data_IF_314405653201
#
_entry.id   IF_314405653201
#
_cell.length_a   1.000
_cell.length_b   1.000
_cell.length_c   1.000
_cell.angle_alpha   90.00
_cell.angle_beta   90.00
_cell.angle_gamma   90.00
#
_symmetry.space_group_name_H-M   'P 1'
#
loop_
_entity.id
_entity.type
_entity.pdbx_description
1 polymer ?
#
# COMPACT_ATOMS: atom_id res chain seq x y z
N UNK A 1 21.61 11.64 5.57
CA UNK A 1 20.64 10.23 5.35
C UNK A 1 19.47 10.25 4.49
N UNK A 2 19.42 10.31 3.90
CA UNK A 2 17.85 10.11 2.89
C UNK A 2 17.37 8.62 3.24
N UNK A 3 16.12 8.66 4.13
CA UNK A 3 15.55 7.89 4.71
C UNK A 3 14.89 6.93 3.25
N UNK A 4 15.56 5.73 3.03
CA UNK A 4 14.56 4.88 1.85
C UNK A 4 13.45 4.79 1.94
N UNK A 5 12.63 4.95 0.63
CA UNK A 5 11.01 4.94 0.94
C UNK A 5 10.78 3.36 1.00
N UNK A 6 9.77 3.07 2.00
CA UNK A 6 9.23 1.61 1.77
C UNK A 6 7.97 2.02 2.16
N UNK A 7 7.32 0.53 1.60
CA UNK A 7 6.16 0.49 1.41
C UNK A 7 5.50 -0.98 1.09
N UNK A 8 4.25 -1.14 1.52
CA UNK A 8 3.84 -2.70 1.80
C UNK A 8 2.27 -2.28 0.83
N UNK A 9 1.83 -3.58 0.66
CA UNK A 9 0.33 -3.53 -0.06
C UNK A 9 0.06 -4.88 0.76
N UNK A 10 -1.01 -4.78 1.14
CA UNK A 10 -2.06 -5.74 2.07
C UNK A 10 -3.34 -6.65 1.20
N UNK A 11 -3.45 -7.21 0.48
CA UNK A 11 -4.23 -7.78 -0.45
C UNK A 11 -5.61 -9.07 0.67
N UNK A 12 -6.46 -8.83 1.04
CA UNK A 12 -7.37 -10.17 1.50
C UNK A 12 -7.37 -10.98 0.49
N UNK A 13 -6.31 -11.61 0.05
CA UNK A 13 -6.65 -12.65 -1.16
C UNK A 13 -5.59 -13.88 -0.92
N UNK A 14 -4.95 -14.86 -1.53
CA UNK A 14 -4.62 -15.86 -1.51
C UNK A 14 -3.49 -15.26 -2.20
N UNK A 15 -2.06 -15.73 -1.69
CA UNK A 15 -0.96 -16.12 -2.46
C UNK A 15 -0.98 -16.06 -4.25
N UNK A 16 -1.44 -17.03 -4.63
CA UNK A 16 -1.77 -17.01 -5.73
C UNK A 16 -2.37 -15.93 -6.65
N UNK A 17 -3.23 -15.81 -6.10
CA UNK A 17 -4.41 -14.28 -6.64
C UNK A 17 -3.14 -13.16 -6.51
N UNK A 18 -2.60 -12.39 -5.63
CA UNK A 18 -1.43 -11.29 -5.27
C UNK A 18 -0.15 -11.47 -6.44
N UNK A 19 0.38 -12.41 -6.90
CA UNK A 19 1.25 -13.46 -7.55
C UNK A 19 0.50 -12.89 -9.07
N UNK A 20 -0.75 -13.22 -9.51
CA UNK A 20 -0.98 -12.68 -10.16
C UNK A 20 -1.56 -10.99 -10.22
N UNK A 21 -1.84 -10.91 -9.16
CA UNK A 21 -1.83 -8.81 -9.60
C UNK A 21 -0.27 -8.79 -9.47
N UNK A 22 0.49 -8.99 -9.13
CA UNK A 22 2.28 -7.97 -9.08
C UNK A 22 2.59 -8.53 -10.69
N UNK A 23 2.45 -9.76 -11.14
CA UNK A 23 2.78 -9.79 -12.56
C UNK A 23 2.11 -9.35 -13.66
N UNK A 24 0.77 -8.93 -13.61
CA UNK A 24 0.27 -7.87 -14.27
C UNK A 24 0.15 -6.68 -13.81
N UNK A 25 1.72 -5.91 -13.60
CA UNK A 25 2.01 -5.39 -13.18
C UNK A 25 2.96 -4.70 -13.74
N UNK A 26 4.02 -3.66 -13.01
CA UNK A 26 5.16 -3.16 -13.61
C UNK A 26 6.16 -2.77 -12.70
N UNK A 27 6.09 -3.39 -11.61
CA UNK A 27 7.14 -3.25 -10.11
C UNK A 27 7.14 -4.85 -9.83
N UNK A 28 8.53 -5.20 -9.79
CA UNK A 28 9.02 -6.20 -9.30
C UNK A 28 8.57 -6.61 -7.63
N UNK A 29 7.81 -7.54 -7.24
CA UNK A 29 7.46 -7.53 -5.85
C UNK A 29 7.77 -8.92 -4.99
N UNK A 30 8.15 -8.82 -4.05
CA UNK A 30 7.83 -10.16 -2.91
C UNK A 30 6.79 -10.24 -2.97
N UNK A 31 5.74 -11.46 -2.69
CA UNK A 31 4.64 -12.08 -1.69
C UNK A 31 4.81 -12.56 -0.97
N UNK A 32 4.04 -12.59 0.03
CA UNK A 32 4.69 -12.91 1.50
C UNK A 32 3.12 -13.79 1.82
N UNK A 33 3.22 -14.59 2.12
CA UNK A 33 1.26 -15.13 2.98
C UNK A 33 1.61 -14.86 4.49
N UNK A 34 0.20 -13.91 5.38
CA UNK A 34 0.08 -14.09 6.89
C UNK A 34 -0.92 -14.14 6.94
N UNK A 35 -1.62 -15.54 7.61
CA UNK A 35 -3.33 -15.13 7.95
C UNK A 35 -3.94 -15.02 6.51
N UNK A 36 -5.25 -14.15 6.61
CA UNK A 36 -6.12 -13.85 5.99
C UNK A 36 -5.23 -12.52 4.66
N UNK A 37 -4.08 -12.54 4.80
CA UNK A 37 -3.30 -11.27 4.33
C UNK A 37 -2.40 -11.94 2.91
N UNK A 38 -2.38 -11.32 2.01
CA UNK A 38 -1.37 -11.41 1.21
C UNK A 38 -0.60 -9.99 1.34
N UNK A 39 0.92 -10.28 1.83
CA UNK A 39 1.90 -8.99 1.69
C UNK A 39 2.47 -9.00 0.36
N UNK A 40 2.36 -7.73 -0.13
CA UNK A 40 3.18 -7.57 -1.34
C UNK A 40 4.25 -6.43 -0.79
N UNK A 41 5.70 -6.57 -1.08
CA UNK A 41 6.61 -5.72 -0.79
C UNK A 41 7.54 -5.26 -2.17
N UNK A 42 7.66 -4.36 -2.30
CA UNK A 42 8.33 -4.08 -3.59
C UNK A 42 9.65 -4.13 -3.29
N UNK A 43 10.32 -5.01 -4.41
CA UNK A 43 11.40 -6.18 -4.44
C UNK A 43 12.70 -4.77 -4.41
N UNK A 44 12.45 -3.86 -5.23
CA UNK A 44 13.51 -2.48 -5.41
C UNK A 44 12.83 -1.22 -5.06
N UNK A 45 13.52 -0.04 -5.28
CA UNK A 45 12.75 1.21 -5.19
C UNK A 45 12.25 1.68 -6.99
N UNK A 46 12.69 1.38 -7.75
CA UNK A 46 12.77 1.30 -8.97
C UNK A 46 11.44 -0.01 -9.65
N UNK A 47 10.79 0.99 -10.59
CA UNK A 47 9.55 -0.39 -11.69
C UNK A 47 10.47 -0.90 -13.14
N UNK A 48 10.11 -1.35 -13.35
CA UNK A 48 10.37 -1.67 -14.79
C UNK A 48 10.29 -1.12 -16.00
N UNK A 49 9.96 0.01 -15.45
CA UNK A 49 9.38 1.37 -16.89
C UNK A 49 10.38 2.50 -16.50
N UNK A 50 10.31 3.24 -17.77
CA UNK A 50 11.48 4.64 -17.30
C UNK A 50 10.27 5.53 -17.18
N UNK A 51 11.45 6.08 -16.41
CA UNK A 51 10.59 7.61 -16.07
C UNK A 51 9.60 8.55 -17.11
N UNK A 52 8.67 8.76 -16.70
CA UNK A 52 8.33 9.77 -14.77
C UNK A 52 7.65 8.66 -14.20
N UNK A 53 7.90 7.09 -14.81
CA UNK A 53 7.06 5.82 -14.26
C UNK A 53 7.89 5.15 -13.78
N UNK A 54 9.13 5.29 -12.95
CA UNK A 54 9.93 4.66 -12.78
C UNK A 54 9.92 4.29 -10.80
N UNK A 55 9.41 5.18 -10.27
CA UNK A 55 9.19 4.85 -9.21
C UNK A 55 8.28 3.77 -8.37
N UNK A 56 8.47 2.75 -8.03
CA UNK A 56 7.85 1.53 -7.46
C UNK A 56 7.07 1.83 -6.49
N UNK A 57 7.05 2.59 -5.57
CA UNK A 57 6.15 3.13 -4.44
C UNK A 57 5.16 4.07 -4.82
N UNK A 58 5.31 4.59 -5.69
CA UNK A 58 4.19 5.73 -6.84
C UNK A 58 3.34 5.05 -7.07
N UNK A 59 3.66 3.98 -8.30
CA UNK A 59 2.82 3.18 -9.09
C UNK A 59 1.74 2.26 -7.98
N UNK A 60 2.65 1.35 -6.97
CA UNK A 60 2.05 0.57 -6.08
C UNK A 60 0.67 1.57 -5.58
N UNK A 61 1.00 2.22 -4.85
CA UNK A 61 0.12 3.51 -4.22
C UNK A 61 -1.15 3.14 -5.46
N UNK A 62 -0.77 3.97 -6.56
CA UNK A 62 -1.73 4.39 -7.05
C UNK A 62 -2.50 3.18 -8.30
N UNK A 63 -1.90 2.12 -8.23
CA UNK A 63 -2.51 0.91 -8.66
C UNK A 63 -3.87 0.28 -8.89
N UNK A 64 -4.74 0.15 -9.80
CA UNK A 64 -5.73 -0.58 -9.20
C UNK A 64 -6.07 -2.10 -8.39
N UNK A 65 -6.66 -1.97 -7.61
CA UNK A 65 -6.61 -3.33 -7.09
C UNK A 65 -8.50 -3.28 -7.41
N UNK A 66 -8.29 -5.06 -8.04
CA UNK A 66 -9.75 -5.35 -8.37
C UNK A 66 -10.51 -6.20 -7.06
N UNK A 67 -11.97 -5.74 -6.85
CA UNK A 67 -12.66 -6.20 -5.94
C UNK A 67 -12.54 -7.83 -5.86
N UNK A 68 -11.59 -8.92 -6.12
CA UNK A 68 -11.63 -9.79 -5.86
C UNK A 68 -10.06 -10.26 -4.59
N UNK A 69 -9.42 -9.29 -5.16
CA UNK A 69 -8.41 -8.82 -3.14
C UNK A 69 -8.80 -8.03 -2.58
N UNK A 70 -9.83 -7.29 -2.35
CA UNK A 70 -10.70 -6.72 -1.28
C UNK A 70 -10.73 -7.51 -0.47
N UNK A 71 -10.63 -6.72 0.82
CA UNK A 71 -9.84 -5.38 1.36
C UNK A 71 -8.66 -5.44 1.10
N UNK A 72 -8.43 -4.40 0.83
CA UNK A 72 -6.93 -3.90 0.19
C UNK A 72 -6.77 -2.64 1.00
N UNK A 73 -4.79 -2.69 1.46
CA UNK A 73 -4.62 -1.55 2.10
C UNK A 73 -3.37 -1.64 1.53
N UNK A 74 -3.11 -0.37 1.58
CA UNK A 74 -1.39 0.14 1.28
C UNK A 74 -0.81 1.19 2.25
N UNK A 75 0.58 0.59 2.47
CA UNK A 75 0.82 1.41 3.55
C UNK A 75 2.32 2.13 2.78
N UNK A 76 2.83 3.01 2.43
CA UNK A 76 4.06 3.58 1.97
C UNK A 76 4.33 4.46 2.94
N UNK A 77 5.49 4.82 2.80
CA UNK A 77 6.60 5.88 3.76
C UNK A 77 7.30 6.64 1.78
N UNK A 78 7.32 7.55 1.62
CA UNK A 78 7.26 8.26 0.54
C UNK A 78 8.55 10.01 0.88
N UNK A 79 9.51 9.65 1.10
CA UNK A 79 10.06 10.70 0.97
C UNK A 79 10.04 11.11 2.34
N UNK A 80 9.15 11.92 3.12
CA UNK A 80 9.06 12.59 4.44
C UNK A 80 7.79 12.38 4.39
N UNK A 81 6.79 11.70 3.91
CA UNK A 81 5.11 11.19 3.42
C UNK A 81 4.50 9.96 3.99
N UNK A 82 4.10 9.64 4.77
CA UNK A 82 3.02 8.49 4.94
C UNK A 82 1.74 8.51 4.18
N UNK A 83 1.50 7.52 2.97
CA UNK A 83 0.19 7.56 2.13
C UNK A 83 -0.32 6.00 2.83
N UNK A 84 -1.20 6.55 3.18
CA UNK A 84 -2.38 4.83 3.66
C UNK A 84 -3.27 5.29 2.59
N UNK A 85 -3.49 4.03 1.76
CA UNK A 85 -5.15 3.50 0.65
C UNK A 85 -5.66 2.70 1.04
N UNK A 86 -6.46 2.76 1.22
CA UNK A 86 -7.65 1.68 1.36
C UNK A 86 -8.72 1.37 0.47
N UNK A 87 -9.15 -0.10 -0.04
CA UNK A 87 -10.36 0.21 -0.93
C UNK A 87 -11.08 -1.22 -0.55
N UNK A 88 -12.62 -1.08 -0.28
CA UNK A 88 -13.17 -2.37 -0.15
C UNK A 88 -14.17 -2.44 -1.31
N UNK A 89 -14.33 -3.89 -1.85
CA UNK A 89 -14.90 -4.18 -2.98
C UNK A 89 -14.98 -3.27 -4.26
N UNK A 90 -15.86 -2.94 -5.04
CA UNK A 90 -16.13 -2.73 -5.95
C UNK A 90 -15.78 -0.98 -5.97
N UNK A 91 -15.83 -0.14 -4.64
CA UNK A 91 -15.44 1.15 -4.31
C UNK A 91 -14.06 1.67 -4.73
N UNK A 92 -14.01 2.97 -4.86
CA UNK A 92 -12.32 3.84 -5.44
C UNK A 92 -11.99 4.11 -4.14
N UNK A 93 -10.72 3.73 -4.52
CA UNK A 93 -9.56 3.91 -3.82
C UNK A 93 -9.85 4.70 -2.76
N UNK A 94 -9.67 5.10 -1.23
CA UNK A 94 -9.50 6.53 -0.06
C UNK A 94 -7.95 6.50 0.26
N UNK A 95 -7.89 7.67 -0.04
CA UNK A 95 -6.08 8.15 0.39
C UNK A 95 -6.07 8.72 1.70
N UNK A 96 -5.15 8.81 2.68
CA UNK A 96 -4.44 9.48 3.73
C UNK A 96 -3.54 10.00 3.82
N UNK A 97 -3.12 10.85 3.45
CA UNK A 97 -1.30 11.28 3.05
C UNK A 97 -1.31 12.43 4.42
N UNK A 98 -0.19 12.18 5.15
CA UNK A 98 0.37 12.60 6.49
C UNK A 98 1.84 12.87 6.22
N UNK A 99 2.06 14.32 5.93
CA UNK A 99 3.70 14.90 5.72
C UNK A 99 4.08 14.92 7.21
N UNK A 100 5.58 14.58 7.28
CA UNK A 100 5.95 14.70 8.80
C UNK A 100 5.62 16.27 9.41
N UNK A 101 5.09 16.47 10.79
CA UNK A 101 4.81 17.54 11.26
C UNK A 101 3.46 18.07 11.07
N UNK A 102 2.59 16.91 10.47
CA UNK A 102 1.67 18.06 9.86
C UNK A 102 0.29 17.45 10.15
N UNK A 103 -1.12 17.52 10.23
CA UNK A 103 -2.23 16.66 10.02
C UNK A 103 -2.11 16.14 8.88
N UNK A 104 -3.57 15.59 9.07
CA UNK A 104 -3.70 14.09 7.63
C UNK A 104 -4.13 15.02 6.89
N UNK A 105 -3.34 15.57 5.70
CA UNK A 105 -3.90 16.06 4.48
C UNK A 105 -4.92 15.50 3.22
N UNK A 106 -5.69 15.91 3.04
CA UNK A 106 -6.48 16.23 1.93
C UNK A 106 -6.18 15.98 0.44
N UNK A 107 -5.47 14.96 -0.15
CA UNK A 107 -5.07 15.19 -1.35
C UNK A 107 -5.39 15.89 -2.86
N UNK A 108 -5.51 16.45 -3.30
CA UNK A 108 -6.29 17.50 -4.80
C UNK A 108 -6.97 16.25 -5.30
N UNK A 109 -8.15 16.17 -5.59
CA UNK A 109 -8.60 15.12 -6.35
C UNK A 109 -8.57 13.88 -5.83
N UNK A 110 -8.06 13.80 -4.90
CA UNK A 110 -7.98 12.19 -4.16
C UNK A 110 -9.40 12.20 -3.26
N UNK A 111 -10.16 10.71 -3.59
CA UNK A 111 -11.19 10.99 -2.09
C UNK A 111 -10.46 10.14 -1.02
N UNK A 112 -10.62 11.10 -0.22
CA UNK A 112 -10.12 10.99 1.38
C UNK A 112 -10.35 9.72 2.32
N UNK A 113 -9.98 9.05 3.22
CA UNK A 113 -9.42 8.47 3.89
C UNK A 113 -9.60 8.78 5.15
N UNK A 114 -10.84 8.20 5.71
CA UNK A 114 -11.48 8.72 7.21
C UNK A 114 -10.82 7.58 8.42
N UNK A 115 -10.69 7.97 9.67
CA UNK A 115 -10.90 6.77 10.42
C UNK A 115 -12.11 5.59 10.21
N UNK A 116 -13.23 6.43 10.08
CA UNK A 116 -14.67 5.52 9.71
C UNK A 116 -14.56 4.37 7.92
N UNK A 117 -14.17 5.38 7.76
CA UNK A 117 -13.52 4.11 6.27
C UNK A 117 -13.08 2.97 6.39
N UNK A 118 -11.75 3.77 6.93
CA UNK A 118 -10.68 2.05 7.66
C UNK A 118 -11.34 1.29 8.19
N UNK A 119 -11.62 1.72 9.79
CA UNK A 119 -12.58 0.84 10.38
C UNK A 119 -13.75 0.22 9.80
N UNK A 120 -14.11 0.68 8.85
CA UNK A 120 -15.56 -0.08 7.81
C UNK A 120 -14.59 -1.17 6.84
N UNK A 121 -13.83 -0.78 6.42
CA UNK A 121 -12.58 -1.70 5.14
C UNK A 121 -12.22 -2.69 6.07
N UNK A 122 -12.23 -2.72 7.12
CA UNK A 122 -11.25 -3.67 8.06
C UNK A 122 -12.57 -4.42 8.53
N UNK A 123 -13.62 -4.05 9.24
CA UNK A 123 -14.55 -4.46 9.62
C UNK A 123 -14.97 -6.45 9.16
N UNK A 124 -15.20 -7.21 9.92
CA UNK A 124 -15.55 -8.53 10.05
C UNK A 124 -14.10 -9.17 9.13
N UNK A 125 -13.08 -8.52 8.67
CA UNK A 125 -11.92 -9.15 8.59
C UNK A 125 -11.07 -9.92 9.32
N UNK A 126 -10.75 -11.47 9.27
CA UNK A 126 -10.24 -12.41 9.78
C UNK A 126 -8.71 -12.00 10.51
N UNK A 127 -8.18 -11.52 9.25
CA UNK A 127 -7.01 -10.55 9.58
C UNK A 127 -6.54 -9.86 10.17
N UNK A 128 -7.38 -9.33 10.69
CA UNK A 128 -7.12 -7.37 11.20
C UNK A 128 -7.90 -7.54 12.68
N UNK A 129 -7.65 -6.96 13.85
CA UNK A 129 -7.98 -6.80 14.99
C UNK A 129 -9.05 -6.16 15.25
N UNK A 130 -10.39 -6.19 15.33
CA UNK A 130 -11.36 -5.63 15.73
C UNK A 130 -10.99 -4.54 17.05
N UNK A 131 -10.99 -3.58 16.46
CA UNK A 131 -10.48 -2.07 17.52
C UNK A 131 -11.82 -1.14 17.55
N UNK A 132 -12.10 -0.80 18.72
CA UNK A 132 -12.96 0.13 19.08
C UNK A 132 -12.65 1.99 17.86
N UNK A 133 -14.11 2.26 17.22
CA UNK A 133 -13.08 3.52 16.37
C UNK A 133 -12.56 4.62 16.86
N UNK A 134 -13.41 4.70 18.12
CA UNK A 134 -12.42 5.59 19.22
C UNK A 134 -10.58 5.89 19.49
N UNK A 135 -10.34 4.28 18.97
CA UNK A 135 -8.89 4.10 19.10
C UNK A 135 -8.06 4.04 17.61
N UNK A 136 -8.96 4.14 16.36
CA UNK A 136 -8.60 4.57 15.06
C UNK A 136 -8.43 6.40 14.79
N UNK A 137 -9.73 6.74 15.47
CA UNK A 137 -9.83 8.17 15.56
C UNK A 137 -8.44 8.85 16.30
N UNK A 138 -8.11 8.41 17.34
CA UNK A 138 -6.85 8.60 18.74
C UNK A 138 -5.34 8.39 17.72
N UNK A 139 -5.46 7.57 16.55
CA UNK A 139 -4.24 6.77 15.97
C UNK A 139 -4.05 8.33 15.16
N UNK A 140 -5.12 8.23 13.88
CA UNK A 140 -5.08 9.34 13.06
C UNK A 140 -4.93 10.83 13.51
N UNK A 141 -5.27 11.01 15.07
CA UNK A 141 -4.95 12.49 15.57
C UNK A 141 -3.39 12.50 16.25
N UNK A 142 -2.98 11.44 15.78
CA UNK A 142 -1.25 11.45 16.61
C UNK A 142 -0.47 12.35 16.03
N UNK A 143 0.50 13.58 16.42
CA UNK A 143 1.04 14.41 15.62
C UNK A 143 2.63 14.34 15.96
N UNK A 144 2.86 13.52 17.91
CA UNK A 144 4.05 12.99 17.65
C UNK A 144 5.23 12.45 17.02
N UNK A 145 4.49 11.74 16.56
CA UNK A 145 5.07 10.33 15.73
C UNK A 145 5.91 10.87 14.21
N UNK A 146 6.90 10.55 13.80
CA UNK A 146 7.04 10.81 12.71
C UNK A 146 6.33 10.32 11.51
N UNK A 147 6.48 10.14 9.99
CA UNK A 147 5.95 9.48 8.96
C UNK A 147 5.79 7.94 9.21
N UNK A 148 7.09 7.55 9.39
CA UNK A 148 7.02 5.94 9.40
C UNK A 148 6.67 5.23 10.63
N UNK A 149 6.48 5.97 11.79
CA UNK A 149 6.25 5.10 12.97
C UNK A 149 5.22 5.80 13.34
N UNK A 150 4.34 6.42 12.38
CA UNK A 150 2.84 6.27 12.63
C UNK A 150 2.35 4.89 11.76
N UNK A 151 3.01 5.30 10.21
CA UNK A 151 2.56 3.75 9.98
C UNK A 151 3.03 2.44 10.38
N UNK A 152 3.75 2.07 10.84
CA UNK A 152 3.97 1.26 11.91
C UNK A 152 2.80 1.16 13.14
N UNK A 153 2.83 1.75 13.80
CA UNK A 153 1.63 2.47 14.38
C UNK A 153 0.52 1.89 14.01
N UNK A 154 -0.42 2.42 12.47
CA UNK A 154 -1.53 2.25 12.25
C UNK A 154 -1.58 0.45 11.83
N UNK A 155 -0.44 0.08 11.63
CA UNK A 155 -0.10 -1.79 11.48
C UNK A 155 -0.14 -2.49 12.83
N UNK A 156 0.18 -1.88 13.84
CA UNK A 156 -0.17 -2.16 15.34
C UNK A 156 -1.02 -2.51 15.55
N UNK A 157 -1.68 -1.19 15.80
CA UNK A 157 -3.25 -0.92 16.49
C UNK A 157 -4.76 -1.96 15.74
N UNK A 158 -4.52 -1.88 14.28
CA UNK A 158 -5.26 -2.47 13.66
C UNK A 158 -4.85 -4.14 13.54
N UNK A 159 -3.72 -4.81 13.96
CA UNK A 159 -3.17 -6.28 14.25
C UNK A 159 -3.15 -6.49 12.54
N UNK A 160 -2.55 -5.66 11.57
CA UNK A 160 -2.05 -5.65 10.68
C UNK A 160 -0.75 -6.65 10.48
N UNK A 161 -0.40 -7.30 9.23
CA UNK A 161 0.90 -7.71 9.03
C UNK A 161 1.14 -6.62 8.06
N UNK A 162 2.73 -6.60 8.10
CA UNK A 162 3.55 -5.62 7.61
C UNK A 162 4.56 -4.89 7.98
N UNK A 163 4.12 -4.85 9.25
CA UNK A 163 5.00 -3.75 10.29
C UNK A 163 6.46 -3.96 9.77
N UNK A 164 7.14 -5.38 9.89
CA UNK A 164 8.21 -5.48 9.90
C UNK A 164 8.77 -5.34 8.37
N UNK A 165 8.39 -5.38 6.88
CA UNK A 165 8.40 -4.99 6.03
C UNK A 165 8.63 -2.81 5.82
N UNK A 166 7.73 -2.71 6.35
CA UNK A 166 7.81 -1.22 6.75
C UNK A 166 8.97 -0.42 7.54
N UNK A 167 9.33 -1.23 8.85
CA UNK A 167 10.44 -0.79 9.54
C UNK A 167 11.92 -1.90 8.95
N UNK A 168 11.51 -2.22 7.91
CA UNK A 168 13.05 -2.97 7.17
C UNK A 168 13.81 -4.19 8.51
N UNK A 169 12.46 -4.45 9.05
CA UNK A 169 13.34 -6.08 9.92
C UNK A 169 13.17 -6.96 9.26
N UNK A 170 12.40 -7.11 8.26
CA UNK A 170 12.34 -8.37 7.68
C UNK A 170 13.69 -9.12 7.16
N UNK A 171 13.61 -10.87 7.65
CA UNK A 171 14.52 -10.90 6.71
C UNK A 171 14.55 -11.80 5.29
N UNK A 172 14.88 -12.83 5.04
CA UNK A 172 14.67 -13.25 3.74
C UNK A 172 12.84 -12.94 3.51
N UNK A 173 12.90 -12.50 2.19
CA UNK A 173 11.49 -12.14 1.65
C UNK A 173 10.64 -12.95 0.78
N UNK A 174 11.71 -13.91 0.83
CA UNK A 174 11.25 -14.60 -1.05
C UNK A 174 11.91 -14.51 -2.17
N UNK A 175 11.24 -15.39 -2.96
CA UNK A 175 11.50 -15.17 -4.47
C UNK A 175 10.85 -13.86 -5.00
N UNK A 176 11.18 -12.79 -5.96
CA UNK A 176 10.97 -11.50 -6.51
C UNK A 176 10.12 -12.61 -7.67
N UNK A 177 8.63 -11.70 -7.75
CA UNK A 177 7.92 -12.04 -8.84
C UNK A 177 8.26 -10.61 -9.97
N UNK A 178 8.57 -11.13 -11.12
CA UNK A 178 8.60 -10.32 -12.13
C UNK A 178 7.30 -9.74 -12.87
N UNK A 179 7.38 -8.89 -12.92
CA UNK A 179 5.87 -8.48 -13.84
C UNK A 179 5.98 -9.31 -15.25
N UNK A 180 5.08 -9.57 -15.81
CA UNK A 180 5.24 -10.40 -17.41
C UNK A 180 5.16 -9.05 -18.58
N UNK A 181 6.08 -9.50 -19.40
CA UNK A 181 6.73 -8.20 -20.52
C UNK A 181 5.60 -7.85 -21.47
N UNK A 182 4.35 -8.73 -21.35
CA UNK A 182 2.87 -8.25 -22.34
C UNK A 182 2.42 -7.13 -21.15
N UNK A 183 2.21 -7.47 -19.95
CA UNK A 183 2.02 -6.07 -18.90
C UNK A 183 2.50 -4.95 -19.11
N UNK A 184 3.93 -4.84 -19.37
CA UNK A 184 4.88 -3.62 -18.88
C UNK A 184 4.42 -2.94 -20.35
N UNK A 185 4.57 -4.04 -21.71
CA UNK A 185 4.71 -3.37 -23.08
C UNK A 185 3.10 -2.78 -23.17
N UNK A 186 1.99 -3.21 -22.47
CA UNK A 186 0.93 -2.75 -22.38
C UNK A 186 0.86 -1.53 -21.44
N UNK A 187 0.72 -1.14 -20.59
CA UNK A 187 1.49 -0.07 -19.47
C UNK A 187 2.26 1.24 -20.00
N UNK A 188 3.20 0.73 -21.40
CA UNK A 188 4.28 1.58 -21.72
C UNK A 188 3.41 2.11 -22.97
N UNK A 189 2.46 1.16 -23.65
CA UNK A 189 2.07 1.87 -25.01
C UNK A 189 0.79 3.05 -24.12
N UNK A 190 0.01 2.78 -23.33
CA UNK A 190 -0.98 3.75 -22.68
C UNK A 190 -0.51 5.16 -22.43
N UNK A 191 0.73 4.99 -21.73
CA UNK A 191 1.55 5.97 -21.21
C UNK A 191 2.38 6.80 -22.31
N UNK A 192 2.59 5.90 -23.43
CA UNK A 192 2.95 6.98 -24.80
C UNK A 192 1.42 7.41 -25.12
N UNK A 193 0.60 7.24 -25.78
CA UNK A 193 -0.90 7.86 -25.70
C UNK A 193 -1.28 9.06 -25.01
N UNK A 194 -0.69 9.08 -23.82
CA UNK A 194 -1.51 10.25 -23.13
C UNK A 194 -0.63 11.72 -22.95
N UNK A 195 0.68 11.04 -23.37
CA UNK A 195 1.80 11.93 -23.70
C UNK A 195 1.75 12.88 -25.29
N UNK A 196 1.00 11.92 -26.43
CA UNK A 196 0.82 12.40 -27.44
C UNK A 196 -0.66 14.01 -27.86
#
# INVERSE_FOLDING_TARGET
>A
MTQQGRGVVLLAASSASAVEWVRRGVVPCHVLEHSAWSIVVPATRASVTAAPYDDALTLLASRHVGPRLTPAIGLFAMDDTAVVTARAGRSPARWALRAADREIVRGPRLPALTPEDLHRTLAGNPGAREVPIREVRALWGRTDLTHLEWLVEVVTVLGLPGGRALDGSDGALGPVISPDESAVRAFESVVKDVHQ
#
